data_IF_934306444512
#
_entry.id   IF_934306444512
#
_cell.length_a   1.000
_cell.length_b   1.000
_cell.length_c   1.000
_cell.angle_alpha   90.00
_cell.angle_beta   90.00
_cell.angle_gamma   90.00
#
_symmetry.space_group_name_H-M   'P 1'
#
loop_
_entity.id
_entity.type
_entity.pdbx_description
1 polymer ?
#
# COMPACT_ATOMS: atom_id res chain seq x y z
N UNK A 1 -8.09 1.01 9.51
CA UNK A 1 -7.06 0.49 9.59
C UNK A 1 -5.87 1.13 9.65
N UNK A 2 -5.28 1.92 10.49
CA UNK A 2 -4.48 2.60 10.81
C UNK A 2 -3.20 2.39 10.68
N UNK A 3 -2.24 2.73 10.25
CA UNK A 3 -1.28 1.67 9.89
C UNK A 3 -0.04 2.87 11.47
N UNK A 4 0.30 1.66 11.81
CA UNK A 4 1.67 1.92 13.28
C UNK A 4 3.32 1.63 12.47
N UNK A 5 4.07 2.82 12.85
CA UNK A 5 5.16 2.67 12.68
C UNK A 5 5.84 3.50 13.83
N UNK A 6 6.68 2.77 14.18
CA UNK A 6 7.73 3.57 15.45
C UNK A 6 6.94 4.33 16.67
N UNK A 7 5.53 4.22 16.64
CA UNK A 7 4.78 5.18 17.38
C UNK A 7 4.11 5.96 17.00
N UNK A 8 4.19 6.28 15.25
CA UNK A 8 3.19 7.06 14.70
C UNK A 8 2.39 6.07 14.20
N UNK A 9 0.71 6.71 14.39
CA UNK A 9 -0.54 6.43 13.51
C UNK A 9 -0.90 6.86 12.22
N UNK A 10 -0.58 6.45 11.13
CA UNK A 10 -0.93 7.36 9.69
C UNK A 10 -2.35 7.00 9.71
N UNK A 11 -2.75 7.82 8.94
CA UNK A 11 -4.88 7.52 8.51
C UNK A 11 -4.10 6.23 6.92
N UNK A 12 -4.69 6.00 6.53
CA UNK A 12 -4.81 4.77 5.54
C UNK A 12 -5.13 5.85 4.51
N UNK A 13 -4.14 5.61 3.14
CA UNK A 13 -4.57 6.42 1.57
C UNK A 13 -5.99 5.91 1.19
N UNK A 14 -6.48 6.93 0.81
CA UNK A 14 -8.45 6.46 0.15
C UNK A 14 -8.23 6.56 -1.02
N UNK A 15 -8.82 6.31 -2.25
CA UNK A 15 -8.31 6.49 -3.20
C UNK A 15 -8.48 7.74 -3.69
N UNK A 16 -9.38 8.78 -3.15
CA UNK A 16 -9.98 10.52 -3.35
C UNK A 16 -8.31 11.14 -2.94
N UNK A 17 -7.78 10.54 -1.75
CA UNK A 17 -6.16 11.14 -1.15
C UNK A 17 -5.24 10.48 -2.53
N UNK A 18 -5.49 9.70 -2.92
CA UNK A 18 -4.24 9.39 -4.00
C UNK A 18 -4.50 10.16 -5.28
N UNK A 19 -5.61 10.37 -5.95
CA UNK A 19 -6.09 10.86 -6.72
C UNK A 19 -5.35 12.56 -6.73
N UNK A 20 -5.88 12.90 -5.53
CA UNK A 20 -5.21 14.11 -5.40
C UNK A 20 -3.88 14.73 -5.26
N UNK A 21 -3.56 13.68 -4.35
CA UNK A 21 -1.89 13.45 -4.51
C UNK A 21 -1.05 13.34 -5.95
N UNK A 22 -1.86 12.67 -6.66
CA UNK A 22 -1.48 12.28 -8.48
C UNK A 22 -1.70 13.41 -8.92
N UNK A 23 -2.34 14.59 -8.63
CA UNK A 23 -3.35 15.46 -9.26
C UNK A 23 -2.06 16.79 -9.20
N UNK A 24 -1.40 16.78 -7.79
CA UNK A 24 -0.58 17.53 -7.02
C UNK A 24 0.81 17.15 -7.65
N UNK A 25 1.08 16.40 -8.63
CA UNK A 25 2.59 15.95 -9.11
C UNK A 25 3.10 15.35 -7.96
N UNK A 26 2.60 15.00 -6.83
CA UNK A 26 3.52 14.42 -5.74
C UNK A 26 4.45 13.66 -6.30
N UNK A 27 5.86 13.66 -5.86
CA UNK A 27 6.83 13.00 -6.40
C UNK A 27 7.19 11.40 -6.02
N UNK A 28 6.30 11.09 -4.73
CA UNK A 28 6.02 9.77 -4.58
C UNK A 28 5.08 8.84 -5.60
N UNK A 29 4.35 9.66 -6.37
CA UNK A 29 3.25 9.11 -6.99
C UNK A 29 4.09 9.06 -8.68
N UNK A 30 4.16 9.94 -9.13
CA UNK A 30 4.36 10.78 -10.56
C UNK A 30 5.93 10.43 -10.53
N UNK A 31 6.78 10.24 -9.99
CA UNK A 31 8.59 9.42 -9.62
C UNK A 31 9.12 10.80 -10.87
N UNK A 32 9.01 11.92 -10.85
CA UNK A 32 9.73 12.54 -12.10
C UNK A 32 11.10 13.37 -11.57
N UNK A 33 10.81 13.63 -9.78
CA UNK A 33 11.75 14.56 -9.27
C UNK A 33 12.34 13.46 -7.82
N UNK A 34 13.10 13.94 -7.02
CA UNK A 34 13.65 13.34 -5.81
C UNK A 34 12.75 14.26 -4.91
N UNK A 35 11.71 13.60 -3.93
CA UNK A 35 11.18 14.15 -3.09
C UNK A 35 12.06 15.40 -2.31
N UNK A 36 11.43 16.62 -2.01
CA UNK A 36 11.84 17.43 -0.89
C UNK A 36 11.50 17.43 0.48
N UNK A 37 11.96 17.76 1.20
CA UNK A 37 11.43 18.23 2.74
C UNK A 37 9.78 18.62 3.06
N UNK A 38 9.21 19.15 1.84
CA UNK A 38 7.86 19.98 1.54
C UNK A 38 7.05 19.15 0.76
N UNK A 39 7.53 18.23 0.02
CA UNK A 39 6.41 16.98 -0.50
C UNK A 39 6.40 15.89 0.43
N UNK A 40 7.25 15.46 1.63
CA UNK A 40 7.10 14.43 2.73
C UNK A 40 6.19 15.37 3.64
N UNK A 41 6.06 16.62 4.01
CA UNK A 41 5.23 17.63 4.48
C UNK A 41 3.76 17.11 4.30
N UNK A 42 3.60 18.03 3.16
CA UNK A 42 2.40 17.79 2.06
C UNK A 42 1.76 16.43 1.71
N UNK A 43 2.14 15.34 1.63
CA UNK A 43 1.95 14.16 1.82
C UNK A 43 1.22 13.63 3.11
N UNK A 44 2.71 13.42 4.06
CA UNK A 44 1.94 13.24 5.47
C UNK A 44 0.63 14.07 5.62
N UNK A 45 0.66 15.35 5.82
CA UNK A 45 -0.75 16.14 5.86
C UNK A 45 -1.44 15.80 5.02
N UNK A 46 -2.05 15.40 4.05
CA UNK A 46 -2.56 14.67 3.41
C UNK A 46 -3.25 13.52 3.61
N UNK A 47 -2.45 12.21 4.07
CA UNK A 47 -2.71 11.00 5.07
C UNK A 47 -3.90 11.68 6.51
N UNK A 48 -3.18 12.62 6.86
CA UNK A 48 -3.80 11.95 8.42
C UNK A 48 -5.02 13.04 7.63
N UNK A 49 -4.92 14.45 7.44
CA UNK A 49 -5.67 15.75 7.71
C UNK A 49 -6.86 15.78 6.70
N UNK A 50 -7.09 14.13 5.24
CA UNK A 50 -7.64 14.45 3.80
C UNK A 50 -7.23 15.31 3.39
N UNK A 51 -8.42 15.79 2.17
CA UNK A 51 -8.84 17.00 1.22
C UNK A 51 -9.38 18.09 1.80
N UNK A 52 -9.09 19.25 1.68
CA UNK A 52 -9.53 19.88 2.25
C UNK A 52 -10.68 20.24 0.42
N UNK A 53 -11.71 20.78 0.51
CA UNK A 53 -12.74 20.68 -0.60
C UNK A 53 -12.22 22.16 -1.38
N UNK A 54 -11.68 22.20 -2.31
CA UNK A 54 -11.68 23.94 -3.09
C UNK A 54 -10.45 24.49 -3.12
N UNK A 55 -9.35 24.34 -1.52
CA UNK A 55 -7.92 25.24 -1.61
C UNK A 55 -6.90 24.17 -1.17
N UNK A 56 -6.12 24.25 -2.52
CA UNK A 56 -4.81 23.37 -2.53
C UNK A 56 -3.90 24.15 -1.98
N UNK A 57 -3.80 25.27 -2.19
CA UNK A 57 -2.82 26.67 -1.33
C UNK A 57 -3.35 26.74 -0.47
N UNK A 58 -4.21 26.52 0.52
CA UNK A 58 -4.73 26.60 1.72
C UNK A 58 -3.91 25.15 2.82
N UNK A 59 -4.16 23.87 1.78
CA UNK A 59 -3.57 22.90 2.41
C UNK A 59 -2.07 22.87 2.10
N UNK A 60 -1.61 23.31 0.97
CA UNK A 60 -0.05 23.32 1.25
C UNK A 60 0.16 24.13 2.11
N UNK A 61 -0.04 25.40 2.60
CA UNK A 61 0.18 26.23 3.75
C UNK A 61 0.25 25.54 5.43
N UNK A 62 -1.04 24.74 5.32
CA UNK A 62 -1.01 24.11 6.24
C UNK A 62 -0.12 23.14 7.06
N UNK A 63 -0.05 22.17 5.92
CA UNK A 63 1.67 21.40 5.34
C UNK A 63 2.83 21.57 6.16
N UNK A 64 3.17 23.00 5.98
CA UNK A 64 4.32 23.46 5.91
C UNK A 64 4.84 23.15 7.29
N UNK A 65 6.04 22.40 7.99
CA UNK A 65 6.41 21.99 9.18
C UNK A 65 5.73 20.86 9.86
N UNK A 66 4.79 20.10 8.79
CA UNK A 66 4.18 19.27 9.88
C UNK A 66 5.16 17.52 10.28
N UNK A 67 6.12 17.47 9.18
CA UNK A 67 7.14 16.88 9.95
C UNK A 67 7.70 17.38 11.45
N UNK A 68 7.95 17.78 11.60
CA UNK A 68 8.16 18.74 12.81
C UNK A 68 6.95 18.92 13.97
N UNK A 69 5.82 18.95 13.73
CA UNK A 69 4.70 18.74 14.24
C UNK A 69 4.41 17.44 14.69
N UNK A 70 5.41 16.14 13.97
CA UNK A 70 5.02 14.74 13.93
C UNK A 70 5.99 14.36 15.18
N UNK A 71 7.36 15.48 15.24
CA UNK A 71 8.54 14.76 15.72
C UNK A 71 9.10 13.90 15.54
N UNK A 72 9.27 13.83 13.76
CA UNK A 72 9.87 12.87 12.97
C UNK A 72 10.85 13.43 11.94
N UNK A 73 11.79 12.42 11.75
CA UNK A 73 13.03 13.02 10.72
C UNK A 73 12.01 12.95 9.65
N UNK A 74 12.66 13.58 8.40
CA UNK A 74 13.00 13.82 6.99
C UNK A 74 13.12 11.99 6.48
N UNK A 75 13.83 11.57 7.43
CA UNK A 75 14.38 9.98 6.83
C UNK A 75 13.08 9.30 7.10
N UNK A 76 12.38 9.33 7.89
CA UNK A 76 11.38 8.66 9.35
C UNK A 76 9.87 8.59 8.02
N UNK A 77 9.92 9.92 7.81
CA UNK A 77 8.62 10.38 6.80
C UNK A 77 8.75 9.91 5.54
N UNK A 78 10.10 9.77 4.74
CA UNK A 78 9.70 9.39 3.63
C UNK A 78 9.26 7.73 3.89
N UNK A 79 10.30 6.72 4.96
CA UNK A 79 9.45 5.18 5.16
C UNK A 79 8.42 5.52 5.05
N UNK A 80 7.42 6.09 6.38
CA UNK A 80 6.52 6.41 6.14
C UNK A 80 5.78 6.85 5.26
N UNK A 81 6.03 6.97 4.24
CA UNK A 81 5.19 7.07 2.80
C UNK A 81 5.25 5.96 2.03
N UNK A 82 6.48 5.51 1.63
CA UNK A 82 6.43 4.31 0.58
C UNK A 82 6.01 3.00 1.84
N UNK A 83 6.22 3.17 3.13
CA UNK A 83 5.72 1.80 3.54
C UNK A 83 4.24 1.85 3.47
N UNK A 84 3.47 2.93 3.33
CA UNK A 84 1.97 3.64 3.45
C UNK A 84 1.58 3.15 2.12
N UNK A 85 1.98 3.70 0.89
CA UNK A 85 2.03 3.27 -0.57
C UNK A 85 2.12 1.85 -0.48
N UNK A 86 3.07 0.94 -0.07
CA UNK A 86 3.05 -0.55 -0.18
C UNK A 86 2.12 -1.33 0.20
N UNK A 87 1.97 -0.30 1.12
CA UNK A 87 0.51 -1.41 2.31
C UNK A 87 -0.38 -1.23 1.17
N UNK A 88 -0.73 0.36 0.45
CA UNK A 88 -2.08 0.12 -0.25
C UNK A 88 -2.30 -0.86 -1.50
N UNK A 89 -1.22 -0.85 -2.06
CA UNK A 89 -1.40 -1.86 -3.48
C UNK A 89 -0.55 -3.27 -2.83
N UNK A 90 -0.67 -2.95 -1.77
CA UNK A 90 -0.54 -4.95 -1.44
C UNK A 90 -1.49 -6.00 -2.16
N UNK A 91 -2.39 -5.65 -2.23
CA UNK A 91 -3.34 -6.56 -3.12
C UNK A 91 -3.78 -6.49 -4.74
N UNK A 92 -2.52 -5.58 -5.66
CA UNK A 92 -2.42 -5.90 -6.90
C UNK A 92 -1.15 -6.92 -6.53
N UNK A 93 -0.61 -7.42 -6.23
CA UNK A 93 0.35 -8.33 -6.03
C UNK A 93 -0.19 -9.86 -6.23
N UNK A 94 -1.19 -9.56 -5.86
CA UNK A 94 -2.12 -10.96 -6.45
C UNK A 94 -2.62 -11.16 -8.17
N UNK A 95 -2.22 -10.36 -8.97
CA UNK A 95 -2.12 -10.49 -10.30
C UNK A 95 -1.01 -10.89 -10.89
N UNK A 96 -1.09 -12.06 -11.56
CA UNK A 96 0.58 -12.34 -11.92
C UNK A 96 1.28 -11.11 -12.84
N UNK A 97 2.41 -11.21 -12.74
CA UNK A 97 3.26 -10.03 -13.15
C UNK A 97 3.07 -11.03 -14.85
N UNK A 98 3.17 -9.63 -15.55
CA UNK A 98 2.75 -10.03 -17.35
C UNK A 98 4.17 -10.21 -17.71
N UNK A 99 4.11 -11.60 -18.23
CA UNK A 99 5.32 -11.72 -19.17
C UNK A 99 5.51 -11.48 -20.14
N UNK A 100 6.04 -10.28 -20.69
CA UNK A 100 6.33 -9.91 -21.74
C UNK A 100 7.05 -8.27 -21.90
N UNK A 101 7.66 -7.86 -22.78
CA UNK A 101 8.30 -6.66 -22.97
C UNK A 101 7.08 -5.52 -22.71
N UNK A 102 6.42 -5.17 -22.28
CA UNK A 102 5.35 -3.95 -22.32
C UNK A 102 6.18 -2.84 -21.43
N UNK A 103 6.87 -2.09 -22.39
CA UNK A 103 7.38 -0.82 -21.87
C UNK A 103 6.39 0.11 -21.14
N UNK A 104 5.47 0.21 -20.99
CA UNK A 104 3.57 0.50 -20.27
C UNK A 104 4.16 0.63 -18.75
N UNK A 105 4.47 1.79 -18.31
CA UNK A 105 4.51 1.49 -16.79
C UNK A 105 3.26 1.94 -16.20
N UNK A 106 2.91 0.95 -15.28
CA UNK A 106 1.24 0.75 -14.54
C UNK A 106 1.28 2.52 -14.38
N UNK A 107 0.02 3.03 -14.96
CA UNK A 107 0.13 4.28 -14.79
C UNK A 107 -0.96 4.25 -13.62
N UNK A 108 -0.90 4.91 -11.76
CA UNK A 108 -2.22 4.60 -11.05
C UNK A 108 -2.86 5.98 -10.83
N UNK A 109 -2.98 6.67 -12.39
CA UNK A 109 -3.80 7.49 -12.44
C UNK A 109 -5.42 8.08 -12.05
N UNK A 110 -6.08 9.08 -12.70
CA UNK A 110 -7.38 9.26 -12.53
C UNK A 110 -8.22 8.48 -12.83
N UNK A 111 -8.00 8.17 -14.17
CA UNK A 111 -8.64 6.86 -15.08
C UNK A 111 -8.60 5.98 -14.29
N UNK A 112 -7.69 5.33 -13.93
CA UNK A 112 -7.47 3.72 -12.96
C UNK A 112 -8.71 3.96 -11.80
N UNK A 113 -8.08 5.40 -11.22
CA UNK A 113 -9.13 5.60 -9.95
C UNK A 113 -10.52 5.32 -10.16
N UNK A 114 -10.73 6.05 -11.57
CA UNK A 114 -12.67 5.96 -11.91
C UNK A 114 -12.53 4.77 -12.27
N UNK A 115 -12.07 3.91 -12.87
CA UNK A 115 -12.03 2.36 -13.36
C UNK A 115 -12.50 1.58 -11.94
N UNK A 116 -11.19 1.47 -10.84
CA UNK A 116 -11.32 1.54 -9.55
C UNK A 116 -12.21 1.35 -8.91
N UNK A 117 -12.88 2.47 -8.91
CA UNK A 117 -14.50 3.03 -7.99
C UNK A 117 -15.85 2.15 -8.80
N UNK A 118 -16.13 2.11 -10.05
CA UNK A 118 -16.45 1.61 -10.78
C UNK A 118 -16.56 0.26 -10.10
N UNK A 119 -15.50 -0.15 -10.60
CA UNK A 119 -15.39 -2.56 -9.88
C UNK A 119 -15.74 -2.54 -8.56
N UNK A 120 -15.08 -2.10 -7.78
CA UNK A 120 -15.51 -1.54 -5.99
C UNK A 120 -16.75 -1.92 -6.35
N UNK A 121 -17.44 -0.68 -6.71
CA UNK A 121 -18.84 -0.18 -6.27
C UNK A 121 -19.96 -1.14 -6.80
N UNK A 122 -19.49 -2.11 -8.08
CA UNK A 122 -20.35 -3.13 -8.80
C UNK A 122 -20.34 -4.67 -7.62
N UNK A 123 -19.39 -4.78 -6.83
CA UNK A 123 -19.14 -5.94 -5.86
C UNK A 123 -19.46 -5.28 -4.96
N UNK A 124 -19.68 -4.16 -4.33
CA UNK A 124 -19.78 -4.18 -2.89
C UNK A 124 -21.00 -3.54 -2.75
N UNK A 125 -21.78 -2.98 -3.81
CA UNK A 125 -22.77 -1.89 -3.60
C UNK A 125 -22.73 -0.91 -3.16
N UNK A 126 -21.51 -0.54 -2.14
CA UNK A 126 -21.49 0.76 -1.74
C UNK A 126 -21.22 1.79 -2.54
N UNK A 127 -21.99 2.85 -2.07
CA UNK A 127 -22.00 4.17 -3.11
C UNK A 127 -20.27 4.91 -3.50
N UNK A 128 -19.93 5.72 -4.55
CA UNK A 128 -18.65 5.91 -4.89
C UNK A 128 -18.22 6.60 -4.24
N UNK A 129 -19.18 7.68 -3.56
CA UNK A 129 -18.18 8.75 -2.98
C UNK A 129 -17.74 8.16 -1.75
N UNK A 130 -18.86 7.14 -0.80
CA UNK A 130 -17.90 5.91 0.07
C UNK A 130 -16.46 5.48 -0.21
N UNK A 131 -16.47 4.70 -1.63
CA UNK A 131 -15.30 4.03 -1.62
C UNK A 131 -14.48 5.63 -1.92
N UNK A 132 -14.76 6.12 -2.59
CA UNK A 132 -13.49 7.40 -2.59
C UNK A 132 -13.11 7.78 -1.14
N UNK A 133 -13.87 8.24 -0.51
CA UNK A 133 -13.76 8.85 0.63
C UNK A 133 -13.23 8.42 1.69
N UNK A 134 -13.79 7.04 2.01
CA UNK A 134 -13.41 6.20 3.21
C UNK A 134 -13.40 5.40 3.35
N UNK A 135 -13.28 4.73 2.11
CA UNK A 135 -12.43 3.06 1.80
C UNK A 135 -11.54 3.27 1.92
N UNK A 136 -10.20 2.54 2.29
CA UNK A 136 -8.77 2.19 2.43
C UNK A 136 -8.71 1.73 0.97
N UNK A 137 -7.64 2.58 0.54
CA UNK A 137 -7.07 1.87 -1.30
C UNK A 137 -7.01 0.44 -1.08
N UNK A 138 -6.04 0.26 -0.01
CA UNK A 138 -6.05 -1.32 0.27
C UNK A 138 -7.52 -1.88 0.03
N UNK A 139 -8.17 -1.95 0.67
CA UNK A 139 -9.33 -2.53 0.65
C UNK A 139 -10.23 -2.47 -1.16
N UNK A 140 -9.93 -1.23 -1.56
CA UNK A 140 -10.12 -0.76 -3.23
C UNK A 140 -9.91 -2.25 -3.71
N UNK A 141 -8.42 -1.92 -4.03
CA UNK A 141 -7.40 -2.82 -4.48
C UNK A 141 -7.60 -4.44 -4.17
N UNK A 142 -8.25 -5.00 -2.98
CA UNK A 142 -9.31 -6.11 -3.04
C UNK A 142 -9.88 -6.49 -3.51
N UNK A 143 -10.69 -5.58 -3.46
CA UNK A 143 -12.20 -5.69 -4.17
C UNK A 143 -12.07 -5.72 -5.48
N UNK A 144 -11.53 -4.32 -5.94
CA UNK A 144 -10.64 -4.57 -7.37
C UNK A 144 -10.45 -6.14 -8.02
N UNK A 145 -9.61 -6.54 -7.34
CA UNK A 145 -8.90 -8.19 -7.58
C UNK A 145 -10.50 -9.24 -7.71
N UNK A 146 -10.75 -8.91 -6.41
CA UNK A 146 -12.35 -9.92 -6.78
C UNK A 146 -12.93 -9.77 -7.50
N UNK A 147 -13.51 -8.46 -8.14
CA UNK A 147 -14.16 -8.35 -9.61
C UNK A 147 -13.04 -8.89 -10.56
N UNK A 148 -12.19 -8.81 -10.59
CA UNK A 148 -11.41 -9.22 -11.78
C UNK A 148 -11.83 -11.16 -11.96
N UNK A 149 -11.59 -11.47 -10.46
CA UNK A 149 -11.98 -13.01 -10.52
C UNK A 149 -13.65 -13.31 -10.54
N UNK A 150 -14.13 -12.74 -10.40
CA UNK A 150 -15.54 -13.09 -10.28
C UNK A 150 -15.87 -12.86 -12.02
N UNK A 151 -14.96 -11.95 -12.82
CA UNK A 151 -15.49 -12.21 -14.08
C UNK A 151 -14.62 -13.17 -14.93
N UNK A 152 -14.13 -13.98 -14.51
CA UNK A 152 -13.27 -15.20 -15.15
C UNK A 152 -12.54 -15.12 -16.05
N UNK A 153 -11.43 -13.76 -15.13
CA UNK A 153 -9.93 -14.18 -14.73
C UNK A 153 -9.19 -15.08 -13.44
N UNK A 154 -9.26 -15.93 -14.33
CA UNK A 154 -8.40 -17.04 -13.11
C UNK A 154 -6.97 -16.93 -13.53
N UNK A 155 -6.63 -16.15 -14.19
CA UNK A 155 -4.56 -15.82 -13.76
C UNK A 155 -4.45 -14.86 -12.00
N UNK A 156 -6.00 -14.86 -11.59
CA UNK A 156 -5.35 -14.40 -10.36
C UNK A 156 -5.03 -14.77 -8.93
N UNK A 157 -5.88 -16.38 -9.49
CA UNK A 157 -5.18 -17.37 -8.72
C UNK A 157 -4.66 -18.87 -9.02
N UNK A 158 -4.01 -18.57 -9.96
CA UNK A 158 -3.09 -19.75 -10.35
C UNK A 158 -2.23 -20.42 -9.54
N UNK A 159 -1.64 -19.91 -8.17
CA UNK A 159 -1.64 -20.18 -7.04
C UNK A 159 -2.80 -20.89 -6.12
N UNK A 160 -2.81 -22.50 -6.33
CA UNK A 160 -3.98 -23.00 -5.33
C UNK A 160 -4.36 -22.31 -3.95
N UNK A 161 -5.43 -21.98 -3.35
CA UNK A 161 -5.89 -21.91 -1.67
C UNK A 161 -4.57 -22.63 -1.09
N UNK A 162 -4.29 -23.48 -1.21
CA UNK A 162 -3.25 -24.62 -0.37
C UNK A 162 -1.68 -23.57 -0.73
N UNK A 163 -0.95 -23.58 -1.89
CA UNK A 163 0.08 -22.95 -2.05
C UNK A 163 0.05 -21.73 -1.00
N UNK A 164 -0.82 -20.70 -1.37
CA UNK A 164 -0.83 -19.44 -0.57
C UNK A 164 -0.51 -19.77 0.85
N UNK A 165 -1.61 -20.96 1.94
CA UNK A 165 -1.50 -21.27 2.86
C UNK A 165 -0.46 -22.00 3.30
N UNK A 166 0.58 -22.81 2.69
CA UNK A 166 1.49 -23.28 2.55
C UNK A 166 3.21 -22.47 2.83
N UNK A 167 2.64 -21.44 1.48
CA UNK A 167 3.86 -20.20 1.79
C UNK A 167 3.31 -19.68 2.86
N UNK A 168 2.65 -19.62 3.29
CA UNK A 168 1.99 -18.51 4.81
C UNK A 168 2.49 -19.42 5.92
N UNK A 169 1.92 -20.80 6.30
CA UNK A 169 2.67 -21.43 7.10
C UNK A 169 4.45 -21.56 7.98
N UNK A 170 5.09 -21.69 5.45
CA UNK A 170 6.59 -22.10 5.20
C UNK A 170 7.09 -20.83 6.24
N UNK A 171 6.82 -19.26 5.62
CA UNK A 171 7.06 -18.31 6.45
C UNK A 171 6.78 -17.56 7.87
N UNK A 172 5.49 -18.34 8.50
CA UNK A 172 5.44 -18.53 10.09
C UNK A 172 6.58 -19.20 10.42
N UNK A 173 6.58 -20.23 10.28
CA UNK A 173 7.62 -21.45 10.93
C UNK A 173 9.09 -20.85 10.64
N UNK A 174 9.25 -20.64 9.24
CA UNK A 174 10.92 -19.86 9.11
C UNK A 174 11.12 -18.40 10.30
N UNK A 175 9.62 -17.55 10.74
CA UNK A 175 10.19 -16.56 11.17
C UNK A 175 10.05 -16.95 12.56
N UNK A 176 9.33 -18.18 13.20
CA UNK A 176 9.48 -18.79 14.78
C UNK A 176 10.51 -19.22 14.87
N UNK A 177 11.28 -20.10 13.86
CA UNK A 177 12.36 -20.95 13.98
C UNK A 177 13.49 -19.63 14.07
N UNK A 178 13.73 -18.53 13.49
CA UNK A 178 14.98 -17.63 13.60
C UNK A 178 14.54 -16.96 15.12
N UNK A 179 13.68 -16.62 15.04
CA UNK A 179 13.16 -16.42 16.74
C UNK A 179 13.65 -17.09 17.96
N UNK A 180 13.28 -18.41 17.60
CA UNK A 180 13.51 -19.38 18.81
C UNK A 180 15.74 -19.49 18.46
N UNK A 181 16.15 -19.41 17.37
CA UNK A 181 17.53 -19.25 17.03
C UNK A 181 18.41 -18.18 17.69
N UNK A 182 17.55 -16.88 17.53
CA UNK A 182 17.94 -15.87 18.47
C UNK A 182 18.32 -15.89 20.01
N UNK A 183 16.85 -16.52 20.62
CA UNK A 183 16.21 -16.45 22.05
C UNK A 183 17.89 -17.95 22.47
N UNK A 184 18.60 -18.72 21.72
CA UNK A 184 19.56 -19.73 22.00
C UNK A 184 18.16 -21.55 22.25
N UNK A 185 17.00 -21.16 21.98
CA UNK A 185 16.53 -22.60 22.32
C UNK A 185 16.31 -23.54 21.72
N UNK A 186 16.80 -22.69 20.05
CA UNK A 186 17.08 -24.09 19.00
C UNK A 186 18.53 -23.96 18.75
N UNK A 187 19.28 -24.38 18.37
CA UNK A 187 20.41 -24.60 17.30
C UNK A 187 20.12 -24.35 16.24
N UNK A 188 21.26 -23.74 15.35
CA UNK A 188 21.00 -23.39 13.85
C UNK A 188 21.68 -24.47 13.09
N UNK A 189 22.03 -25.03 13.50
CA UNK A 189 22.87 -26.50 13.20
C UNK A 189 21.51 -27.50 13.40
N UNK A 190 20.63 -27.50 13.91
CA UNK A 190 19.71 -28.68 14.29
C UNK A 190 18.84 -27.92 13.01
N UNK A 191 18.49 -26.83 12.87
CA UNK A 191 17.20 -26.19 12.36
C UNK A 191 17.79 -26.78 10.47
N UNK A 192 18.70 -26.67 10.13
CA UNK A 192 19.53 -26.66 8.87
C UNK A 192 19.82 -28.47 8.50
N UNK A 193 19.86 -29.28 9.49
CA UNK A 193 19.55 -30.68 9.03
C UNK A 193 17.91 -31.20 9.11
N UNK A 194 17.40 -30.33 9.51
CA UNK A 194 15.69 -30.69 9.53
C UNK A 194 14.96 -30.19 8.03
N UNK A 195 16.09 -29.17 7.32
CA UNK A 195 15.61 -28.48 6.37
C UNK A 195 16.48 -28.25 5.00
N UNK A 196 16.71 -29.45 4.39
CA UNK A 196 18.11 -29.35 3.94
C UNK A 196 18.39 -28.61 2.55
N UNK A 197 17.02 -28.41 1.94
CA UNK A 197 16.85 -27.43 0.92
C UNK A 197 17.07 -25.94 1.03
N UNK A 198 18.11 -25.25 2.05
CA UNK A 198 18.44 -23.94 1.80
C UNK A 198 20.34 -24.48 2.24
#
# INVERSE_FOLDING_TARGET
>A
MDLAFDGYKTKCITPAKWAYLWATSSPFIVNEKEPTLLDVDYFLYVLDNGIEEGDVVLSFNRSLGYTKKLNISYEEGIKIIINSIRVAFRPLNLFPKRQGNTNRKAMFDADWITSLVARVHSVTGESPKKIMNEMSLTAACYYFAQYARMNGDDTIYKRSEEEILIAQDRRAVEMICERLIEMNVIKREEYLTTNPEK
#
